data_IF_589746924844
#
_entry.id   IF_589746924844
#
_cell.length_a   1.000
_cell.length_b   1.000
_cell.length_c   1.000
_cell.angle_alpha   90.00
_cell.angle_beta   90.00
_cell.angle_gamma   90.00
#
_symmetry.space_group_name_H-M   'P 1'
#
loop_
_entity.id
_entity.type
_entity.pdbx_description
1 polymer ?
#
# COMPACT_ATOMS: atom_id res chain seq x y z
N UNK A 1 -19.92 20.12 1.27
CA UNK A 1 -18.78 19.31 0.63
C UNK A 1 -17.52 19.67 0.55
N UNK A 2 -16.71 19.34 1.75
CA UNK A 2 -15.05 19.52 1.23
C UNK A 2 -14.95 19.60 -0.02
N UNK A 3 -13.88 20.69 0.00
CA UNK A 3 -13.23 20.37 -1.60
C UNK A 3 -12.32 19.73 -1.76
N UNK A 4 -12.41 18.59 -2.96
CA UNK A 4 -11.69 17.80 -3.20
C UNK A 4 -10.36 17.40 -2.74
N UNK A 5 -8.85 18.54 -3.11
CA UNK A 5 -8.19 19.27 -2.91
C UNK A 5 -7.72 19.00 -0.80
N UNK A 6 -8.66 19.17 -0.62
CA UNK A 6 -8.53 19.22 0.90
C UNK A 6 -8.50 17.76 1.45
N UNK A 7 -9.64 16.96 0.55
CA UNK A 7 -9.52 15.54 1.61
C UNK A 7 -8.25 14.54 0.53
N UNK A 8 -7.95 15.20 -0.79
CA UNK A 8 -6.61 14.36 -1.58
C UNK A 8 -5.53 14.64 -0.17
N UNK A 9 -5.25 16.20 0.28
CA UNK A 9 -3.95 16.76 0.84
C UNK A 9 -4.22 15.60 2.60
N UNK A 10 -5.79 15.77 2.96
CA UNK A 10 -5.85 15.45 4.43
C UNK A 10 -5.52 13.97 4.18
N UNK A 11 -5.71 13.06 3.27
CA UNK A 11 -5.46 11.79 2.79
C UNK A 11 -3.89 11.80 3.33
N UNK A 12 -3.50 12.40 2.08
CA UNK A 12 -1.80 12.53 2.53
C UNK A 12 -1.11 12.48 4.00
N UNK A 13 -1.40 13.64 4.68
CA UNK A 13 -1.48 14.08 5.86
C UNK A 13 -1.66 13.25 7.05
N UNK A 14 -2.90 12.47 6.78
CA UNK A 14 -3.36 11.59 7.64
C UNK A 14 -2.97 9.87 7.47
N UNK A 15 -2.28 10.05 5.97
CA UNK A 15 -1.60 8.84 5.88
C UNK A 15 -0.53 9.13 6.27
N UNK A 16 0.84 10.00 6.46
CA UNK A 16 1.97 10.34 7.16
C UNK A 16 1.54 10.31 8.64
N UNK A 17 0.73 10.60 8.82
CA UNK A 17 0.08 10.47 10.19
C UNK A 17 -0.10 8.82 11.15
N UNK A 18 -0.52 8.43 10.14
CA UNK A 18 -1.34 6.85 10.49
C UNK A 18 0.35 5.95 10.13
N UNK A 19 1.19 6.71 9.44
CA UNK A 19 2.38 5.69 8.93
C UNK A 19 3.50 5.72 9.86
N UNK A 20 3.18 6.47 11.36
CA UNK A 20 3.50 6.81 12.68
C UNK A 20 3.60 5.74 13.47
N UNK A 21 4.32 5.10 13.69
CA UNK A 21 4.81 3.96 15.04
C UNK A 21 4.02 4.47 15.96
N UNK A 22 3.76 5.37 16.32
CA UNK A 22 4.04 6.76 18.07
C UNK A 22 2.00 6.46 18.19
N UNK A 23 1.57 7.25 16.93
CA UNK A 23 0.58 7.40 16.96
C UNK A 23 -0.34 6.62 18.01
N UNK A 24 -1.22 5.44 17.57
CA UNK A 24 -1.38 4.24 18.34
C UNK A 24 -0.87 4.04 19.74
N UNK A 25 0.35 3.70 19.55
CA UNK A 25 0.52 3.21 21.45
C UNK A 25 0.63 5.12 22.15
N UNK A 26 0.51 5.76 22.15
CA UNK A 26 0.83 7.27 22.50
C UNK A 26 -0.59 7.28 22.82
N UNK A 27 -2.11 7.70 21.75
CA UNK A 27 -3.12 7.01 22.70
C UNK A 27 -3.61 6.22 23.45
N UNK A 28 -2.90 4.84 23.29
CA UNK A 28 -3.01 3.66 24.10
C UNK A 28 -2.42 4.86 25.81
N UNK A 29 -1.36 4.45 26.30
CA UNK A 29 -0.58 5.66 26.90
C UNK A 29 -1.68 6.13 27.27
N UNK A 30 -1.90 7.70 27.04
CA UNK A 30 -2.56 8.20 27.73
C UNK A 30 -4.22 7.68 27.96
N UNK A 31 -4.78 6.76 27.41
CA UNK A 31 -6.18 6.25 28.04
C UNK A 31 -5.79 4.96 29.22
N UNK A 32 -4.34 4.67 29.43
CA UNK A 32 -3.99 3.74 30.27
C UNK A 32 -3.82 4.94 31.37
N UNK A 33 -3.25 6.38 31.52
CA UNK A 33 -2.84 7.36 32.60
C UNK A 33 -5.10 7.55 32.98
N UNK A 34 -5.60 7.75 32.17
CA UNK A 34 -6.53 7.99 32.08
C UNK A 34 -7.23 7.25 33.20
N UNK A 35 -7.21 6.34 32.94
CA UNK A 35 -7.87 4.77 33.54
C UNK A 35 -6.96 4.46 35.05
N UNK A 36 -5.89 5.12 35.66
CA UNK A 36 -5.30 5.17 36.24
C UNK A 36 -5.84 6.07 37.32
N UNK A 37 -6.09 7.59 36.62
CA UNK A 37 -6.53 8.54 37.64
C UNK A 37 -7.76 8.31 37.77
N UNK A 38 -8.76 7.35 36.63
CA UNK A 38 -10.34 7.24 36.91
C UNK A 38 -10.22 6.63 38.10
N UNK A 39 -9.53 5.14 37.95
CA UNK A 39 -9.68 4.13 39.10
C UNK A 39 -8.76 5.00 40.89
N UNK A 40 -8.10 5.84 40.86
CA UNK A 40 -7.68 6.60 41.90
C UNK A 40 -8.75 7.35 42.44
N UNK A 41 -9.42 8.12 41.53
CA UNK A 41 -10.97 9.26 42.03
C UNK A 41 -12.07 8.31 42.36
N UNK A 42 -12.12 7.55 41.77
CA UNK A 42 -13.34 6.77 41.89
C UNK A 42 -13.38 5.56 43.73
N UNK A 43 -12.12 5.19 44.10
CA UNK A 43 -11.63 5.03 45.03
C UNK A 43 -11.94 5.74 46.31
N UNK A 44 -11.62 7.57 46.01
CA UNK A 44 -11.91 8.47 46.84
C UNK A 44 -12.83 8.51 47.44
N UNK A 45 -14.02 8.56 46.36
CA UNK A 45 -15.32 8.79 46.30
C UNK A 45 -16.52 7.63 46.66
N UNK A 46 -16.04 6.37 46.51
CA UNK A 46 -17.63 5.27 46.97
C UNK A 46 -16.71 4.09 47.70
N UNK A 47 -17.67 3.93 48.54
CA UNK A 47 -17.57 2.46 49.06
C UNK A 47 -17.76 1.34 47.88
N UNK A 48 -17.04 0.60 47.29
CA UNK A 48 -17.63 -0.05 46.37
C UNK A 48 -18.49 -1.06 46.55
N UNK A 49 -19.42 -1.23 45.76
CA UNK A 49 -20.75 -2.22 45.72
C UNK A 49 -19.89 -3.95 46.03
N UNK A 50 -20.56 -4.43 47.14
CA UNK A 50 -20.36 -5.67 47.66
C UNK A 50 -19.92 -6.80 46.73
N UNK A 51 -20.67 -6.81 45.06
CA UNK A 51 -20.61 -7.70 44.78
C UNK A 51 -19.11 -7.42 43.52
N UNK A 52 -18.44 -6.58 43.24
CA UNK A 52 -17.41 -6.10 43.07
C UNK A 52 -16.33 -6.08 44.31
N UNK A 53 -16.38 -6.25 45.17
CA UNK A 53 -15.30 -6.23 46.65
C UNK A 53 -15.16 -8.35 46.68
N UNK A 54 -15.86 -9.14 45.94
CA UNK A 54 -16.14 -10.36 46.55
C UNK A 54 -15.02 -10.60 44.95
N UNK A 55 -14.83 -10.04 44.04
CA UNK A 55 -13.87 -10.53 43.01
C UNK A 55 -12.62 -10.01 42.94
N UNK A 56 -12.10 -8.91 44.13
CA UNK A 56 -11.03 -8.85 44.27
C UNK A 56 -10.51 -9.83 45.54
N UNK A 57 -9.85 -10.54 45.88
CA UNK A 57 -9.18 -10.31 47.06
C UNK A 57 -8.52 -10.13 47.77
N UNK A 58 -8.69 -9.58 49.52
CA UNK A 58 -8.08 -8.75 49.67
C UNK A 58 -6.52 -8.72 49.92
N UNK A 59 -5.70 -7.74 49.66
CA UNK A 59 -4.10 -7.87 49.65
C UNK A 59 -3.63 -6.69 50.57
N UNK A 60 -2.19 -7.03 50.83
CA UNK A 60 -1.44 -6.28 51.86
C UNK A 60 -1.02 -5.09 50.68
N UNK A 61 -0.86 -4.05 51.46
CA UNK A 61 -0.02 -3.26 51.18
C UNK A 61 1.66 -3.60 50.37
N UNK A 62 2.30 -4.15 50.82
CA UNK A 62 3.64 -5.15 50.67
C UNK A 62 2.91 -5.67 49.52
N UNK A 63 2.07 -6.80 49.44
CA UNK A 63 1.74 -7.47 48.07
C UNK A 63 1.61 -6.78 46.83
N UNK A 64 0.41 -5.97 47.37
CA UNK A 64 -0.04 -4.70 46.27
C UNK A 64 0.90 -4.33 45.20
N UNK A 65 2.30 -4.03 45.92
CA UNK A 65 3.78 -3.06 45.55
C UNK A 65 4.41 -4.37 44.99
N UNK A 66 4.30 -5.22 45.70
CA UNK A 66 5.26 -6.11 44.60
C UNK A 66 4.87 -6.87 43.66
N UNK A 67 3.14 -6.91 43.67
CA UNK A 67 2.31 -7.85 42.22
C UNK A 67 2.80 -6.36 41.08
N UNK A 68 2.45 -5.05 41.18
CA UNK A 68 2.57 -3.94 40.47
C UNK A 68 3.82 -3.92 40.24
N UNK A 69 5.39 -4.21 40.64
CA UNK A 69 6.43 -3.88 40.45
C UNK A 69 6.67 -5.21 39.81
N UNK A 70 6.12 -6.29 39.88
CA UNK A 70 6.52 -7.50 39.23
C UNK A 70 5.73 -7.45 37.37
N UNK A 71 4.87 -6.90 37.70
CA UNK A 71 4.05 -6.83 36.34
C UNK A 71 4.87 -5.27 35.78
N UNK A 72 5.33 -4.73 36.20
CA UNK A 72 6.14 -3.85 35.84
C UNK A 72 7.19 -4.04 35.03
N UNK A 73 8.14 -4.74 35.67
CA UNK A 73 9.26 -5.20 35.10
C UNK A 73 9.13 -5.97 34.41
N UNK A 74 8.39 -6.91 34.22
CA UNK A 74 7.98 -8.26 33.36
C UNK A 74 7.48 -7.41 32.03
N UNK A 75 6.55 -6.44 32.24
CA UNK A 75 5.67 -5.38 30.81
C UNK A 75 7.20 -4.44 30.43
N UNK A 76 8.04 -4.20 30.79
CA UNK A 76 9.30 -3.13 30.41
C UNK A 76 9.94 -4.30 29.70
N UNK A 77 10.23 -5.31 30.34
CA UNK A 77 11.15 -6.18 29.48
C UNK A 77 10.45 -7.30 28.53
N UNK A 78 9.01 -7.51 28.30
CA UNK A 78 8.14 -7.51 27.01
C UNK A 78 8.80 -6.79 26.12
N UNK A 79 8.00 -5.52 26.36
CA UNK A 79 8.33 -4.28 25.77
C UNK A 79 9.59 -4.21 24.83
N UNK A 80 10.42 -4.75 25.63
CA UNK A 80 12.04 -4.50 25.43
C UNK A 80 12.37 -5.60 23.82
N UNK A 81 12.21 -6.64 24.17
CA UNK A 81 12.17 -7.84 23.28
C UNK A 81 11.03 -7.83 21.79
N UNK A 82 9.71 -7.28 22.45
CA UNK A 82 8.91 -6.55 21.04
C UNK A 82 9.61 -5.58 20.00
N UNK A 83 9.97 -4.85 20.65
CA UNK A 83 10.78 -4.01 19.71
C UNK A 83 12.03 -4.38 19.09
N UNK A 84 13.02 -5.29 19.54
CA UNK A 84 14.21 -5.53 19.06
C UNK A 84 13.56 -6.91 18.20
N UNK A 85 12.27 -7.40 18.40
CA UNK A 85 11.62 -8.61 17.53
C UNK A 85 11.17 -7.62 16.23
N UNK A 86 10.27 -6.55 15.93
CA UNK A 86 9.86 -5.84 14.91
C UNK A 86 10.91 -5.24 14.38
N UNK A 87 12.19 -4.63 15.47
CA UNK A 87 13.70 -4.16 14.51
C UNK A 87 13.84 -5.34 13.52
N UNK A 88 14.13 -6.52 13.76
CA UNK A 88 14.87 -7.69 13.22
C UNK A 88 13.63 -7.89 11.88
N UNK A 89 12.49 -8.13 12.27
CA UNK A 89 11.48 -8.50 11.17
C UNK A 89 11.46 -7.30 10.29
N UNK A 90 11.75 -5.92 10.88
CA UNK A 90 11.76 -4.70 9.71
C UNK A 90 12.96 -4.82 8.97
N UNK A 91 14.30 -5.32 9.31
CA UNK A 91 15.62 -5.39 8.62
C UNK A 91 15.36 -6.85 7.91
N UNK A 92 14.83 -8.06 8.03
CA UNK A 92 15.02 -9.00 7.35
C UNK A 92 13.81 -8.62 6.14
N UNK A 93 12.58 -7.96 6.37
CA UNK A 93 11.56 -7.38 5.30
C UNK A 93 12.56 -6.59 4.02
N UNK A 94 13.16 -5.74 4.85
CA UNK A 94 14.21 -4.89 4.19
C UNK A 94 15.21 -5.55 2.96
N UNK A 95 15.67 -6.50 3.51
CA UNK A 95 16.91 -7.36 2.76
C UNK A 95 15.93 -8.48 2.08
N UNK A 96 15.15 -8.56 2.01
CA UNK A 96 14.18 -9.93 1.27
C UNK A 96 13.12 -9.39 0.28
N UNK A 97 12.77 -8.18 0.84
CA UNK A 97 11.71 -8.12 -0.35
C UNK A 97 11.58 -6.31 -0.96
N UNK A 98 12.64 -5.69 -0.31
CA UNK A 98 12.71 -4.71 -0.68
C UNK A 98 12.24 -3.14 0.06
N UNK A 99 13.21 -2.27 0.03
CA UNK A 99 12.87 -1.05 0.72
C UNK A 99 11.29 -0.70 0.71
N UNK A 100 10.76 -0.67 -0.27
CA UNK A 100 9.51 -0.31 -0.51
C UNK A 100 8.81 -0.72 0.13
N UNK A 101 8.70 -2.03 0.65
CA UNK A 101 7.79 -2.82 1.75
C UNK A 101 7.66 -2.53 3.32
N UNK A 102 8.98 -1.71 3.24
CA UNK A 102 8.99 -1.30 5.09
C UNK A 102 7.66 -0.02 5.29
N UNK A 103 7.45 0.33 4.03
CA UNK A 103 6.10 1.28 4.64
C UNK A 103 4.82 -0.14 4.75
N UNK A 104 4.58 -0.41 4.67
CA UNK A 104 3.64 -1.67 4.71
C UNK A 104 3.75 -2.54 6.35
N UNK A 105 4.72 -2.46 6.71
CA UNK A 105 5.46 -3.31 7.66
C UNK A 105 5.41 -2.19 8.66
N UNK A 106 5.90 -0.92 8.60
CA UNK A 106 5.20 0.12 10.35
C UNK A 106 3.79 0.52 9.93
N UNK A 107 3.13 0.39 9.05
CA UNK A 107 1.34 0.45 8.82
C UNK A 107 1.00 -0.27 9.70
N UNK A 108 1.68 -1.53 10.38
CA UNK A 108 0.97 -3.05 10.84
C UNK A 108 0.53 -2.40 12.03
N UNK A 109 -0.67 -2.00 12.31
CA UNK A 109 -1.64 -2.10 13.36
C UNK A 109 -1.55 -3.09 14.40
N UNK A 110 -1.05 -4.39 14.17
CA UNK A 110 -1.22 -5.72 14.94
C UNK A 110 -0.02 -5.62 15.99
N UNK A 111 1.03 -5.01 15.57
CA UNK A 111 2.30 -4.68 16.03
C UNK A 111 2.19 -3.47 16.82
N UNK A 112 1.53 -2.44 15.98
CA UNK A 112 1.12 -1.28 16.99
C UNK A 112 0.51 -1.31 18.22
N UNK A 113 -0.73 -1.71 18.47
CA UNK A 113 -1.53 -2.15 19.28
C UNK A 113 -0.88 -2.89 20.47
N UNK A 114 0.15 -4.36 20.09
CA UNK A 114 1.08 -4.88 20.72
C UNK A 114 1.89 -3.83 21.83
N UNK A 115 2.47 -3.49 20.93
CA UNK A 115 3.39 -2.20 21.81
C UNK A 115 2.82 -1.44 22.40
N UNK A 116 1.77 -0.61 21.66
CA UNK A 116 0.16 -0.07 23.00
C UNK A 116 0.27 -0.51 23.90
N UNK A 117 0.30 -1.53 24.04
CA UNK A 117 -0.84 -2.63 25.20
C UNK A 117 0.59 -2.69 26.47
N UNK A 118 1.54 -2.88 26.01
CA UNK A 118 2.51 -3.58 26.73
C UNK A 118 3.28 -2.27 27.62
N UNK A 119 3.51 -1.27 27.02
CA UNK A 119 3.71 0.30 27.49
C UNK A 119 2.89 0.75 28.19
N UNK A 120 1.34 0.96 27.71
CA UNK A 120 0.10 1.03 28.62
C UNK A 120 -0.01 0.05 29.95
N UNK A 121 0.11 -0.79 29.84
CA UNK A 121 0.06 -1.41 31.34
C UNK A 121 1.25 -1.12 32.08
N UNK A 122 2.74 -1.19 31.95
CA UNK A 122 3.74 -0.78 32.61
C UNK A 122 3.64 0.44 32.61
N UNK A 123 3.13 1.37 32.46
CA UNK A 123 2.78 2.98 32.66
C UNK A 123 1.84 2.61 33.94
N UNK A 124 0.62 2.28 33.82
CA UNK A 124 -0.03 1.61 34.95
C UNK A 124 0.31 1.29 36.38
N UNK A 125 0.77 0.15 35.85
CA UNK A 125 1.26 -0.47 37.16
C UNK A 125 2.22 1.00 37.55
N UNK A 126 3.78 1.69 36.70
CA UNK A 126 4.23 2.43 37.64
C UNK A 126 3.43 4.22 38.34
N UNK A 127 2.35 4.67 37.46
CA UNK A 127 1.61 5.54 38.12
C UNK A 127 0.88 5.25 39.39
N UNK A 128 0.46 3.72 39.19
CA UNK A 128 -0.27 2.86 40.63
C UNK A 128 0.74 3.09 41.65
N UNK A 129 1.66 2.41 41.36
CA UNK A 129 3.17 2.38 42.46
C UNK A 129 3.43 4.06 42.71
N UNK A 130 3.38 5.22 42.34
CA UNK A 130 4.06 6.28 42.76
C UNK A 130 2.41 6.38 44.08
N UNK A 131 1.37 6.60 43.06
CA UNK A 131 0.05 6.99 43.88
C UNK A 131 0.39 5.76 45.09
N UNK A 132 0.66 4.57 45.34
CA UNK A 132 0.34 3.86 46.20
C UNK A 132 1.36 4.27 47.86
N UNK A 133 2.79 5.03 47.23
CA UNK A 133 3.49 5.03 47.98
C UNK A 133 2.89 6.22 49.00
N UNK A 134 1.75 7.03 48.40
CA UNK A 134 1.74 8.27 49.14
C UNK A 134 0.14 7.90 50.33
N UNK A 135 -0.61 7.04 49.69
CA UNK A 135 -1.78 6.27 50.59
C UNK A 135 -1.42 5.76 51.66
N UNK A 136 -2.32 6.35 53.01
CA UNK A 136 -1.73 5.70 54.20
C UNK A 136 -2.89 4.35 54.71
N UNK A 137 -3.57 4.14 54.45
CA UNK A 137 -4.73 3.46 54.73
C UNK A 137 -6.22 3.30 54.05
N UNK A 138 -5.38 2.65 52.39
CA UNK A 138 -7.22 2.24 51.75
C UNK A 138 -6.81 1.35 50.68
N UNK A 139 -7.12 0.15 51.89
CA UNK A 139 -7.21 -1.51 51.37
C UNK A 139 -7.90 -1.81 50.14
N UNK A 140 -9.26 -1.00 50.11
CA UNK A 140 -10.31 -1.16 48.91
C UNK A 140 -9.11 -0.77 47.72
N UNK A 141 -8.82 0.34 47.62
CA UNK A 141 -8.00 0.83 46.39
C UNK A 141 -7.00 0.26 46.12
N UNK A 142 -6.28 -0.70 47.21
CA UNK A 142 -5.24 -1.58 46.64
C UNK A 142 -5.64 -2.39 45.73
N UNK A 143 -6.74 -2.99 46.80
CA UNK A 143 -7.25 -4.30 46.21
C UNK A 143 -7.50 -4.36 44.77
N UNK A 144 -8.18 -3.23 44.56
CA UNK A 144 -8.60 -2.52 43.07
C UNK A 144 -7.63 -2.37 42.18
N UNK A 145 -6.52 -1.62 42.43
CA UNK A 145 -5.63 -1.27 41.50
C UNK A 145 -4.58 -2.51 41.48
N UNK A 146 -4.60 -3.63 42.36
CA UNK A 146 -3.92 -4.60 42.33
C UNK A 146 -4.52 -6.01 41.30
N UNK A 147 -6.07 -5.55 41.58
CA UNK A 147 -6.71 -6.13 40.53
C UNK A 147 -6.76 -6.05 39.25
N UNK A 148 -7.05 -4.97 38.86
CA UNK A 148 -6.73 -4.23 37.76
C UNK A 148 -5.54 -4.67 36.71
N UNK A 149 -4.50 -4.22 37.26
CA UNK A 149 -2.70 -4.80 37.09
C UNK A 149 -2.38 -6.36 36.71
N UNK A 150 -3.37 -6.65 37.52
CA UNK A 150 -3.32 -8.35 37.45
C UNK A 150 -3.81 -8.87 35.75
N UNK A 151 -5.58 -8.11 35.67
CA UNK A 151 -5.97 -7.97 34.53
C UNK A 151 -5.24 -7.97 33.64
N UNK A 152 -5.13 -6.51 33.29
CA UNK A 152 -4.04 -6.14 32.13
C UNK A 152 -2.98 -7.27 31.72
N UNK A 153 -2.07 -7.91 33.00
CA UNK A 153 -0.66 -8.51 33.17
C UNK A 153 -1.54 -9.90 32.06
N UNK A 154 -2.61 -10.21 32.77
CA UNK A 154 -3.04 -11.67 31.96
C UNK A 154 -3.29 -11.43 30.50
N UNK A 155 -4.30 -9.93 29.99
CA UNK A 155 -4.41 -9.63 29.00
C UNK A 155 -2.40 -9.94 28.49
N UNK A 156 -1.94 -8.98 28.48
CA UNK A 156 -0.62 -9.12 28.29
C UNK A 156 -0.13 -10.38 27.53
N UNK A 157 0.04 -11.51 28.38
CA UNK A 157 0.13 -12.96 28.16
C UNK A 157 -0.51 -13.43 27.00
N UNK A 158 -1.87 -12.89 26.79
CA UNK A 158 -2.05 -12.94 25.76
C UNK A 158 -1.76 -12.51 24.58
N UNK A 159 -1.37 -11.20 24.51
CA UNK A 159 -0.81 -9.95 23.53
C UNK A 159 0.29 -10.47 22.95
N UNK A 160 0.97 -11.04 23.93
CA UNK A 160 2.40 -11.29 23.47
C UNK A 160 2.36 -12.86 22.59
N UNK A 161 1.78 -13.21 23.01
CA UNK A 161 1.73 -14.67 22.12
C UNK A 161 1.00 -14.50 20.89
N UNK A 162 -0.30 -13.65 20.86
CA UNK A 162 -0.65 -12.90 19.41
C UNK A 162 0.54 -12.23 18.96
N UNK A 163 1.40 -11.76 19.39
CA UNK A 163 2.37 -11.17 18.62
C UNK A 163 3.60 -11.76 18.03
N UNK A 164 3.91 -13.28 18.90
CA UNK A 164 4.31 -13.84 17.87
C UNK A 164 4.35 -14.36 17.06
N UNK A 165 2.66 -14.99 16.97
CA UNK A 165 2.23 -15.74 16.32
C UNK A 165 2.20 -14.78 14.36
N UNK A 166 1.39 -13.43 14.82
CA UNK A 166 1.25 -12.15 13.92
C UNK A 166 2.67 -11.80 13.15
N UNK A 167 3.61 -11.20 14.34
CA UNK A 167 4.90 -11.21 13.51
C UNK A 167 5.56 -12.43 12.54
N UNK A 168 5.53 -13.93 13.07
CA UNK A 168 5.98 -14.81 12.10
C UNK A 168 4.84 -14.77 11.16
N UNK A 169 4.20 -14.46 10.71
CA UNK A 169 3.12 -14.87 9.85
C UNK A 169 3.26 -13.62 8.80
N UNK A 170 3.67 -12.42 9.54
CA UNK A 170 3.92 -11.21 9.05
C UNK A 170 5.09 -11.16 7.88
N UNK A 171 6.05 -11.70 7.95
CA UNK A 171 7.53 -11.78 7.04
C UNK A 171 7.35 -13.04 6.30
N UNK A 172 6.46 -14.10 6.44
CA UNK A 172 6.08 -14.34 5.30
C UNK A 172 6.28 -14.70 4.16
N UNK A 173 6.70 -14.56 2.92
CA UNK A 173 7.07 -14.50 1.41
C UNK A 173 5.04 -14.52 1.16
N UNK A 174 4.57 -15.31 1.51
CA UNK A 174 3.20 -15.56 0.77
C UNK A 174 2.10 -14.14 1.55
N UNK A 175 2.95 -14.00 3.18
CA UNK A 175 1.64 -13.21 3.65
C UNK A 175 2.21 -11.60 2.45
N UNK A 176 3.40 -11.67 2.55
CA UNK A 176 3.96 -10.36 1.96
C UNK A 176 2.89 -9.98 0.68
N UNK A 177 3.24 -10.73 -0.31
CA UNK A 177 2.77 -10.80 -1.26
C UNK A 177 1.30 -10.94 -1.51
N UNK A 178 0.52 -11.44 -0.82
CA UNK A 178 -0.76 -11.28 -0.46
C UNK A 178 -1.52 -9.85 -0.13
N UNK A 179 -1.02 -9.34 0.77
CA UNK A 179 -0.72 -8.03 1.16
C UNK A 179 -0.76 -6.87 0.09
N UNK A 180 0.38 -7.22 -0.69
CA UNK A 180 0.74 -6.12 -2.07
C UNK A 180 -0.22 -6.59 -3.05
N UNK A 181 -0.36 -7.83 -3.17
CA UNK A 181 -1.85 -7.79 -4.28
C UNK A 181 -3.13 -7.36 -3.72
N UNK A 182 -3.35 -7.37 -2.82
CA UNK A 182 -4.83 -6.88 -1.81
C UNK A 182 -4.32 -5.47 -2.41
N UNK A 183 -3.39 -4.74 -1.74
CA UNK A 183 -3.43 -3.43 -1.80
C UNK A 183 -3.56 -2.69 -3.40
N UNK A 184 -3.07 -3.28 -4.25
CA UNK A 184 -3.18 -3.25 -5.57
C UNK A 184 -4.42 -3.43 -6.20
N UNK A 185 -4.98 -4.37 -5.46
CA UNK A 185 -6.54 -4.17 -5.99
C UNK A 185 -7.91 -3.47 -5.03
N UNK A 186 -7.13 -3.33 -3.97
CA UNK A 186 -8.09 -2.33 -3.08
C UNK A 186 -8.30 -0.85 -3.72
N UNK A 187 -7.14 0.03 -4.59
CA UNK A 187 -7.56 1.03 -5.43
C UNK A 187 -8.15 1.30 -6.81
N UNK A 188 -8.48 -0.56 -6.82
CA UNK A 188 -8.32 -0.42 -8.64
C UNK A 188 -9.40 0.45 -8.82
N UNK A 189 -11.04 0.35 -8.06
CA UNK A 189 -12.38 1.35 -8.49
C UNK A 189 -11.96 2.80 -8.43
N UNK A 190 -10.85 2.99 -7.70
CA UNK A 190 -10.21 4.74 -7.57
C UNK A 190 -9.38 4.66 -9.22
N UNK A 191 -8.52 3.96 -8.94
CA UNK A 191 -7.72 4.02 -10.98
C UNK A 191 -8.25 3.87 -12.03
N UNK A 192 -8.88 2.73 -12.37
CA UNK A 192 -9.57 2.23 -13.48
C UNK A 192 -11.17 2.04 -12.76
N UNK A 193 -11.57 2.92 -13.01
CA UNK A 193 -12.85 2.81 -12.78
C UNK A 193 -14.15 1.76 -13.97
N UNK A 194 -15.01 1.45 -13.24
CA UNK A 194 -16.19 0.19 -13.67
C UNK A 194 -16.56 0.79 -14.95
N UNK A 195 -16.69 0.25 -15.86
CA UNK A 195 -17.24 0.25 -17.23
C UNK A 195 -19.02 0.93 -17.15
N UNK A 196 -19.31 0.44 -16.07
CA UNK A 196 -20.87 1.01 -15.96
C UNK A 196 -21.11 1.89 -15.28
N UNK A 197 -20.16 2.98 -14.76
CA UNK A 197 -20.43 4.12 -14.02
C UNK A 197 -20.35 5.34 -15.84
N UNK A 198 -21.32 6.21 -15.80
CA UNK A 198 -21.55 7.33 -16.59
C UNK A 198 -19.86 8.19 -16.23
N UNK A 199 -19.32 8.87 -17.14
CA UNK A 199 -18.32 9.63 -16.70
C UNK A 199 -18.34 10.76 -17.50
N UNK A 200 -18.68 11.86 -16.66
CA UNK A 200 -18.68 13.70 -16.99
C UNK A 200 -17.56 13.81 -17.89
N UNK A 201 -17.04 12.96 -18.69
CA UNK A 201 -16.25 13.08 -20.11
C UNK A 201 -16.45 12.36 -20.81
N UNK A 202 -16.31 12.79 -22.15
CA UNK A 202 -16.39 11.91 -23.55
C UNK A 202 -14.50 12.42 -24.50
N UNK A 203 -15.03 10.91 -24.45
CA UNK A 203 -13.47 10.65 -25.12
C UNK A 203 -13.66 11.49 -26.52
N UNK A 204 -12.15 11.56 -27.00
CA UNK A 204 -12.08 12.35 -28.23
C UNK A 204 -10.84 11.26 -28.76
N UNK A 205 -11.36 10.62 -30.42
CA UNK A 205 -10.57 10.06 -31.01
C UNK A 205 -9.46 10.89 -31.97
N UNK A 206 -8.29 10.52 -31.61
CA UNK A 206 -7.34 11.21 -33.06
C UNK A 206 -6.96 12.07 -33.32
N UNK A 207 -8.40 13.00 -33.96
CA UNK A 207 -7.85 14.61 -33.75
C UNK A 207 -7.54 15.19 -33.07
N UNK A 208 -6.19 15.51 -32.98
CA UNK A 208 -5.53 16.38 -32.09
C UNK A 208 -6.42 17.62 -31.76
N UNK A 209 -7.03 18.29 -30.49
CA UNK A 209 -7.44 18.88 -30.68
C UNK A 209 -7.12 20.26 -30.75
N UNK A 210 -8.02 21.36 -31.24
CA UNK A 210 -7.60 22.52 -32.00
C UNK A 210 -6.51 23.29 -31.34
N UNK A 211 -5.00 23.15 -31.84
CA UNK A 211 -3.97 23.99 -31.32
C UNK A 211 -4.14 25.11 -30.85
N UNK A 212 -3.86 26.20 -29.54
CA UNK A 212 -4.56 27.13 -29.67
C UNK A 212 -3.18 27.88 -30.03
N UNK A 213 -3.37 29.54 -30.11
CA UNK A 213 -2.53 30.57 -30.47
C UNK A 213 -1.59 30.91 -29.96
N UNK A 214 -2.32 30.74 -28.17
CA UNK A 214 -1.17 30.93 -26.99
C UNK A 214 -1.43 29.72 -26.11
N UNK A 215 0.08 29.28 -26.14
CA UNK A 215 0.59 27.98 -24.83
C UNK A 215 1.31 28.80 -23.79
N UNK A 216 0.86 28.06 -22.60
CA UNK A 216 1.69 28.32 -21.46
C UNK A 216 2.00 27.12 -20.81
N UNK A 217 3.43 27.28 -20.68
CA UNK A 217 3.70 26.33 -19.99
C UNK A 217 4.17 26.11 -18.57
N UNK A 218 3.36 25.29 -17.49
CA UNK A 218 3.78 25.33 -16.37
C UNK A 218 4.37 24.70 -15.58
N UNK A 219 5.91 25.14 -15.59
CA UNK A 219 6.68 24.24 -14.98
C UNK A 219 7.11 23.77 -13.67
N UNK A 220 7.47 22.72 -13.27
CA UNK A 220 7.76 22.18 -11.40
C UNK A 220 8.97 23.42 -10.97
N UNK A 221 8.03 23.45 -9.78
CA UNK A 221 9.14 24.34 -8.73
C UNK A 221 10.05 23.36 -7.98
N UNK A 222 10.11 22.53 -8.29
CA UNK A 222 11.15 21.21 -7.35
C UNK A 222 10.95 20.19 -7.96
N UNK A 223 12.55 19.44 -7.73
CA UNK A 223 12.65 18.34 -8.09
C UNK A 223 11.39 17.02 -7.72
N UNK A 224 11.21 15.73 -7.57
CA UNK A 224 10.74 14.94 -7.19
C UNK A 224 10.08 13.81 -8.03
N UNK A 225 8.96 13.35 -6.87
CA UNK A 225 8.20 12.48 -7.86
C UNK A 225 6.75 13.17 -8.10
N UNK A 226 6.29 12.94 -9.30
CA UNK A 226 4.78 13.19 -9.33
C UNK A 226 3.72 12.17 -8.35
N UNK A 227 3.23 12.35 -7.33
CA UNK A 227 2.73 11.81 -6.69
C UNK A 227 0.77 12.05 -7.05
N UNK A 228 0.36 13.09 -6.76
CA UNK A 228 -1.08 13.11 -7.47
C UNK A 228 -1.16 14.26 -8.67
N UNK A 229 -2.00 13.67 -9.33
CA UNK A 229 -2.60 14.63 -10.39
C UNK A 229 -4.01 14.91 -10.33
N UNK A 230 -4.32 16.50 -10.13
CA UNK A 230 -6.06 16.39 -9.86
C UNK A 230 -6.89 16.80 -11.34
N UNK A 231 -7.04 16.12 -11.77
CA UNK A 231 -7.60 16.23 -13.51
C UNK A 231 -8.83 17.01 -12.82
N UNK A 232 -9.74 17.26 -12.10
CA UNK A 232 -10.94 17.79 -11.90
C UNK A 232 -10.90 19.33 -11.75
N UNK A 233 -9.62 19.67 -11.32
CA UNK A 233 -9.14 21.32 -11.29
C UNK A 233 -8.45 21.70 -12.93
N UNK A 234 -7.68 20.83 -13.46
CA UNK A 234 -7.44 21.06 -14.56
C UNK A 234 -8.48 22.11 -15.55
N UNK A 235 -9.75 21.30 -15.83
CA UNK A 235 -10.59 21.08 -16.39
C UNK A 235 -11.86 22.50 -15.84
N UNK A 236 -11.74 22.81 -15.11
CA UNK A 236 -12.55 23.43 -14.27
C UNK A 236 -12.22 25.06 -15.14
N UNK A 237 -12.94 25.85 -15.75
CA UNK A 237 -13.16 27.27 -16.34
C UNK A 237 -12.11 28.29 -14.78
N UNK A 238 -11.55 27.87 -14.42
CA UNK A 238 -10.35 28.65 -13.58
C UNK A 238 -10.51 30.23 -14.42
N UNK A 239 -10.55 30.26 -15.91
CA UNK A 239 -10.01 31.47 -16.77
C UNK A 239 -11.04 31.30 -17.77
N UNK A 240 -11.74 32.48 -18.32
CA UNK A 240 -11.86 32.38 -19.31
C UNK A 240 -11.03 32.63 -20.66
N UNK A 241 -11.36 31.88 -21.90
CA UNK A 241 -10.13 31.55 -23.02
C UNK A 241 -9.38 30.21 -23.04
N UNK A 242 -9.20 29.62 -21.64
CA UNK A 242 -8.59 28.34 -21.85
C UNK A 242 -9.90 27.39 -22.01
N UNK A 243 -9.42 26.52 -23.08
CA UNK A 243 -9.91 25.55 -23.85
C UNK A 243 -9.19 24.25 -23.92
N UNK A 244 -7.87 23.89 -23.30
CA UNK A 244 -7.05 22.91 -23.90
C UNK A 244 -5.81 22.88 -22.22
N UNK A 245 -5.72 21.79 -21.93
CA UNK A 245 -4.86 21.21 -21.86
C UNK A 245 -3.90 19.61 -21.75
N UNK A 246 -2.81 20.33 -22.25
CA UNK A 246 -1.65 19.16 -22.53
C UNK A 246 -0.80 18.84 -21.22
N UNK A 247 -1.10 17.92 -20.77
CA UNK A 247 -0.65 17.01 -19.48
C UNK A 247 0.95 16.27 -19.67
N UNK A 248 1.83 16.86 -19.56
CA UNK A 248 3.57 16.33 -19.31
C UNK A 248 3.89 14.90 -19.06
N UNK A 249 3.53 14.92 -18.08
CA UNK A 249 3.78 14.25 -16.66
C UNK A 249 2.64 13.15 -16.20
N UNK A 250 3.05 12.00 -15.40
CA UNK A 250 1.97 10.79 -15.14
C UNK A 250 2.20 10.95 -13.43
N UNK A 251 1.15 10.41 -12.78
CA UNK A 251 1.89 10.08 -11.50
C UNK A 251 2.83 8.48 -11.67
N UNK A 252 3.83 8.87 -10.73
CA UNK A 252 4.79 8.18 -10.32
C UNK A 252 5.94 8.49 -11.27
N UNK A 253 5.86 9.93 -12.48
CA UNK A 253 6.76 9.90 -13.02
C UNK A 253 8.06 11.04 -12.32
N UNK A 254 9.31 10.99 -12.15
CA UNK A 254 10.42 11.65 -11.52
C UNK A 254 10.31 13.14 -12.66
N UNK A 255 10.35 14.08 -12.00
CA UNK A 255 10.27 15.34 -12.36
C UNK A 255 11.59 16.42 -11.56
N UNK A 256 12.03 16.90 -12.99
CA UNK A 256 13.37 18.05 -12.38
C UNK A 256 12.93 19.17 -12.50
N UNK A 257 13.54 20.04 -11.73
CA UNK A 257 13.45 21.88 -11.43
C UNK A 257 13.28 22.33 -12.99
N UNK A 258 12.40 22.97 -12.52
CA UNK A 258 11.63 23.49 -14.40
C UNK A 258 11.33 22.78 -15.19
N UNK A 259 11.14 21.57 -15.10
CA UNK A 259 10.69 20.48 -16.33
C UNK A 259 9.22 21.29 -16.69
N UNK A 260 8.84 20.77 -17.75
CA UNK A 260 7.48 20.82 -18.16
C UNK A 260 6.33 20.24 -17.84
N UNK A 261 5.77 20.17 -16.61
CA UNK A 261 3.85 19.81 -15.97
C UNK A 261 3.28 20.14 -17.34
N UNK A 262 2.64 21.01 -17.79
CA UNK A 262 1.50 20.70 -18.40
C UNK A 262 1.94 22.38 -19.50
N UNK A 263 1.50 22.00 -20.29
CA UNK A 263 0.93 22.88 -21.69
C UNK A 263 -0.59 23.75 -21.78
N UNK A 264 -1.06 24.65 -21.13
CA UNK A 264 -2.37 25.32 -21.62
C UNK A 264 -2.58 26.25 -22.71
N UNK A 265 -3.57 25.87 -22.66
CA UNK A 265 -4.08 26.61 -24.67
C UNK A 265 -5.01 27.21 -24.43
N UNK A 266 -5.13 28.58 -24.79
CA UNK A 266 -5.84 29.39 -24.64
C UNK A 266 -5.87 30.73 -25.72
N UNK A 267 -7.04 31.52 -25.84
CA UNK A 267 -7.11 32.43 -26.60
C UNK A 267 -6.69 33.62 -26.78
N UNK A 268 -5.95 34.18 -24.99
CA UNK A 268 -5.16 35.09 -24.99
C UNK A 268 -4.29 35.00 -24.29
N UNK A 269 -2.90 35.91 -24.15
CA UNK A 269 -2.04 35.63 -23.36
C UNK A 269 -2.37 35.05 -21.77
N UNK A 270 -2.01 34.70 -21.25
CA UNK A 270 -2.20 34.54 -19.38
C UNK A 270 -0.63 34.48 -18.86
N UNK A 271 -1.40 35.61 -17.63
CA UNK A 271 0.03 36.15 -16.90
C UNK A 271 0.27 34.51 -16.17
N UNK A 272 1.71 34.70 -15.13
CA UNK A 272 2.38 33.54 -14.62
C UNK A 272 1.29 33.55 -13.56
N UNK A 273 0.76 34.80 -12.81
CA UNK A 273 0.37 33.97 -11.69
C UNK A 273 -1.01 33.11 -11.19
N UNK A 274 -1.74 33.63 -12.82
CA UNK A 274 -2.69 32.62 -13.20
C UNK A 274 -2.22 31.77 -13.19
N UNK A 275 -0.98 31.01 -13.81
CA UNK A 275 -0.80 29.74 -13.98
C UNK A 275 -0.81 28.67 -12.47
N UNK A 276 -0.80 29.66 -10.98
CA UNK A 276 -0.41 29.29 -10.16
C UNK A 276 -1.31 28.20 -9.63
N UNK A 277 -2.86 28.43 -9.87
CA UNK A 277 -3.62 27.07 -9.51
C UNK A 277 -3.41 25.93 -10.28
N UNK A 278 -2.78 25.77 -11.07
CA UNK A 278 -2.46 24.87 -12.64
C UNK A 278 -1.44 24.24 -11.39
N UNK A 279 -0.46 24.70 -11.16
CA UNK A 279 0.83 24.18 -10.27
C UNK A 279 0.11 23.37 -8.36
N UNK A 280 -0.62 24.37 -8.62
CA UNK A 280 -1.47 23.01 -7.36
C UNK A 280 -1.96 22.18 -7.49
N UNK A 281 -2.45 21.85 -8.84
CA UNK A 281 -3.04 20.57 -8.96
C UNK A 281 -2.04 19.26 -8.95
N UNK A 282 -0.76 19.89 -8.98
CA UNK A 282 0.36 18.48 -8.98
C UNK A 282 1.04 18.55 -7.29
N UNK A 283 1.01 17.52 -7.02
CA UNK A 283 1.50 16.65 -5.78
C UNK A 283 3.16 16.22 -6.08
N UNK A 284 3.64 17.04 -5.58
CA UNK A 284 5.46 16.20 -6.18
C UNK A 284 6.32 16.03 -4.62
N UNK A 285 6.22 15.20 -4.49
CA UNK A 285 7.17 14.28 -3.16
C UNK A 285 8.35 13.51 -3.46
N UNK A 286 9.05 13.71 -2.35
CA UNK A 286 10.37 12.69 -1.78
C UNK A 286 10.45 11.42 -2.66
N UNK A 287 8.91 10.78 -2.62
CA UNK A 287 8.62 9.10 -3.00
C UNK A 287 7.65 9.14 -3.78
N UNK A 288 8.10 8.36 -4.59
CA UNK A 288 6.56 7.80 -5.68
C UNK A 288 5.77 6.86 -4.36
N UNK A 289 4.05 6.93 -4.92
CA UNK A 289 3.39 6.70 -4.09
C UNK A 289 2.37 5.76 -4.63
N UNK A 290 1.38 4.79 -4.43
CA UNK A 290 -0.05 3.86 -4.90
C UNK A 290 -0.78 4.89 -5.42
N UNK A 291 -1.42 5.80 -4.89
CA UNK A 291 -2.42 6.93 -4.71
C UNK A 291 -2.66 6.39 -6.24
N UNK A 292 -2.16 7.49 -6.98
CA UNK A 292 -2.92 7.56 -8.47
C UNK A 292 -1.85 6.32 -9.33
N UNK A 293 -1.16 5.64 -8.77
CA UNK A 293 -0.18 4.85 -10.07
C UNK A 293 -0.15 3.04 -9.90
N UNK A 294 -1.12 2.67 -10.44
CA UNK A 294 -1.35 1.17 -10.71
C UNK A 294 -0.01 0.33 -11.01
N UNK A 295 0.81 0.85 -11.82
CA UNK A 295 2.29 0.06 -12.03
C UNK A 295 2.94 0.54 -10.91
N UNK A 296 3.16 1.03 -9.83
CA UNK A 296 3.78 1.03 -8.75
C UNK A 296 3.23 0.14 -8.06
N UNK A 297 1.83 -0.85 -7.59
CA UNK A 297 1.77 -1.91 -6.79
C UNK A 297 2.21 -3.15 -7.73
N UNK A 298 2.34 -3.19 -8.65
CA UNK A 298 2.93 -4.14 -9.75
C UNK A 298 4.22 -4.24 -9.52
N UNK A 299 4.60 -3.14 -9.36
CA UNK A 299 6.26 -3.10 -9.40
C UNK A 299 6.59 -3.82 -7.97
N UNK A 300 5.75 -3.41 -7.28
CA UNK A 300 6.23 -4.39 -5.74
C UNK A 300 6.68 -5.58 -5.71
N UNK A 301 5.51 -6.31 -6.15
CA UNK A 301 5.17 -7.58 -6.72
C UNK A 301 6.29 -8.09 -7.14
N UNK A 302 7.14 -7.32 -8.56
CA UNK A 302 7.71 -7.58 -9.81
C UNK A 302 9.04 -7.27 -8.44
N UNK A 303 9.35 -6.74 -7.61
CA UNK A 303 10.74 -6.08 -7.04
C UNK A 303 11.13 -7.75 -6.09
N UNK A 304 10.03 -8.49 -5.33
CA UNK A 304 9.97 -9.57 -4.94
C UNK A 304 10.18 -10.84 -5.52
N UNK A 305 9.68 -10.35 -6.73
CA UNK A 305 10.48 -11.90 -7.58
C UNK A 305 11.73 -11.61 -7.87
N UNK A 306 12.45 -10.36 -8.12
CA UNK A 306 13.52 -10.40 -8.66
C UNK A 306 14.24 -10.46 -7.92
N UNK A 307 13.95 -10.28 -6.55
CA UNK A 307 14.72 -10.21 -5.62
C UNK A 307 15.15 -11.73 -5.12
N UNK A 308 13.80 -12.81 -5.22
CA UNK A 308 13.62 -14.21 -5.06
C UNK A 308 14.47 -15.12 -6.21
N UNK A 309 14.37 -14.69 -7.29
CA UNK A 309 15.79 -14.86 -8.53
C UNK A 309 16.87 -14.29 -8.58
N UNK A 310 17.40 -13.72 -7.22
CA UNK A 310 18.59 -13.22 -7.50
C UNK A 310 19.56 -14.10 -6.96
N UNK A 311 20.75 -14.38 -7.28
CA UNK A 311 21.96 -15.59 -7.06
C UNK A 311 21.78 -15.77 -5.48
N UNK A 312 21.37 -14.52 -4.41
CA UNK A 312 21.86 -14.63 -3.24
C UNK A 312 20.44 -15.43 -2.54
N UNK A 313 19.61 -15.19 -3.21
CA UNK A 313 18.40 -15.86 -2.25
C UNK A 313 18.20 -16.97 -2.97
N UNK A 314 17.79 -17.14 -4.21
CA UNK A 314 17.45 -18.31 -4.88
C UNK A 314 16.34 -19.01 -5.33
N UNK A 315 15.06 -18.34 -4.84
CA UNK A 315 13.85 -18.98 -4.52
C UNK A 315 12.40 -18.87 -5.37
N UNK A 316 12.66 -19.88 -6.77
CA UNK A 316 12.44 -19.70 -7.45
C UNK A 316 10.52 -19.99 -7.25
N UNK A 317 10.04 -20.52 -6.01
CA UNK A 317 8.65 -20.80 -5.48
C UNK A 317 8.25 -19.55 -5.31
N UNK A 318 9.06 -18.66 -4.40
CA UNK A 318 8.50 -17.23 -4.31
C UNK A 318 8.45 -16.42 -5.67
N UNK A 319 9.07 -16.51 -6.28
CA UNK A 319 8.67 -15.93 -7.82
C UNK A 319 7.61 -16.49 -8.63
N UNK A 320 7.67 -18.10 -8.56
CA UNK A 320 5.65 -18.31 -9.37
C UNK A 320 5.01 -17.90 -8.39
N UNK A 321 4.99 -17.70 -7.00
CA UNK A 321 3.82 -17.22 -6.32
C UNK A 321 3.48 -15.65 -6.68
N UNK A 322 4.34 -14.81 -7.10
CA UNK A 322 4.79 -13.53 -7.83
C UNK A 322 3.93 -13.48 -8.97
N UNK A 323 4.40 -14.15 -10.01
CA UNK A 323 3.83 -14.33 -11.29
C UNK A 323 2.06 -15.09 -11.17
N UNK A 324 1.85 -15.80 -10.09
CA UNK A 324 0.63 -16.09 -10.40
C UNK A 324 -0.08 -14.94 -10.13
N UNK A 325 0.09 -14.38 -8.99
CA UNK A 325 -0.85 -12.55 -8.23
C UNK A 325 -0.68 -12.09 -9.13
N UNK A 326 0.59 -11.61 -10.21
CA UNK A 326 0.48 -10.72 -11.26
C UNK A 326 -0.36 -10.89 -12.22
N UNK A 327 -0.50 -12.26 -12.56
CA UNK A 327 -1.34 -12.78 -13.67
C UNK A 327 -2.73 -12.66 -13.17
N UNK A 328 -3.43 -12.93 -12.30
CA UNK A 328 -4.73 -12.34 -11.64
C UNK A 328 -4.89 -11.17 -11.57
N UNK A 329 -3.75 -10.15 -11.12
CA UNK A 329 -4.14 -9.00 -11.00
C UNK A 329 -4.51 -8.21 -12.70
N UNK A 330 -3.47 -8.90 -13.39
CA UNK A 330 -4.01 -8.23 -14.96
C UNK A 330 -5.09 -9.01 -15.05
N UNK A 331 -5.73 -10.20 -15.09
CA UNK A 331 -6.99 -10.46 -15.31
C UNK A 331 -8.03 -9.92 -15.02
N UNK A 332 -8.00 -9.10 -13.38
CA UNK A 332 -9.00 -7.96 -13.06
C UNK A 332 -9.20 -7.03 -13.29
N UNK A 333 -7.85 -6.62 -13.61
CA UNK A 333 -7.52 -5.05 -14.38
C UNK A 333 -7.74 -5.09 -16.30
N UNK A 334 -7.82 -6.37 -16.59
CA UNK A 334 -8.56 -6.79 -18.39
C UNK A 334 -10.14 -6.17 -17.78
N UNK A 335 -10.57 -6.13 -17.56
CA UNK A 335 -12.33 -6.57 -17.18
C UNK A 335 -12.57 -4.63 -17.13
N UNK A 336 -11.52 -3.94 -16.41
CA UNK A 336 -11.81 -2.15 -16.51
C UNK A 336 -11.55 -1.65 -17.39
N UNK A 337 -11.67 -0.79 -17.44
CA UNK A 337 -11.97 0.67 -18.70
C UNK A 337 -10.57 1.52 -18.23
N UNK A 338 -9.41 1.21 -19.10
CA UNK A 338 -8.30 2.11 -19.17
C UNK A 338 -8.63 3.60 -19.45
N UNK A 339 -7.93 4.60 -18.90
CA UNK A 339 -7.98 5.52 -18.75
C UNK A 339 -7.59 6.36 -20.36
N UNK A 340 -8.31 6.99 -21.38
CA UNK A 340 -8.15 7.41 -22.49
C UNK A 340 -7.75 8.66 -22.60
N UNK A 341 -6.31 8.53 -23.21
CA UNK A 341 -5.14 9.85 -23.54
C UNK A 341 -5.95 11.36 -23.47
N UNK A 342 -6.99 11.37 -24.56
CA UNK A 342 -7.61 12.54 -25.11
C UNK A 342 -9.06 12.67 -24.33
N UNK A 343 -9.51 13.38 -23.81
CA UNK A 343 -10.73 13.50 -23.25
C UNK A 343 -11.54 15.02 -23.48
N UNK A 344 -12.84 15.49 -23.49
CA UNK A 344 -13.39 16.72 -23.36
C UNK A 344 -14.12 16.47 -22.11
N UNK A 345 -14.12 17.49 -21.32
CA UNK A 345 -14.77 17.66 -19.98
C UNK A 345 -16.03 18.48 -20.24
N UNK A 346 -17.52 17.19 -20.19
CA UNK A 346 -18.61 18.11 -21.10
C UNK A 346 -19.31 19.30 -20.47
N UNK A 347 -19.14 19.48 -19.16
CA UNK A 347 -19.40 20.83 -18.15
C UNK A 347 -18.28 22.30 -18.86
N UNK A 348 -17.48 21.89 -19.22
CA UNK A 348 -16.27 22.95 -19.25
C UNK A 348 -16.12 23.31 -20.99
N UNK A 349 -16.23 21.98 -21.35
CA UNK A 349 -15.52 22.01 -22.76
C UNK A 349 -14.03 22.23 -23.29
N UNK A 350 -13.54 22.05 -21.81
CA UNK A 350 -11.88 22.11 -21.80
C UNK A 350 -11.52 20.27 -22.28
N UNK A 351 -10.84 20.84 -23.18
CA UNK A 351 -10.40 19.47 -23.63
C UNK A 351 -8.81 19.01 -22.99
N UNK A 352 -8.71 17.76 -22.52
CA UNK A 352 -7.21 16.65 -21.80
C UNK A 352 -6.85 16.40 -23.02
N UNK A 353 -5.63 15.98 -23.04
CA UNK A 353 -4.35 15.31 -23.46
C UNK A 353 -3.19 15.05 -22.30
N UNK A 354 -3.46 13.81 -21.80
CA UNK A 354 -2.34 12.73 -20.71
C UNK A 354 -1.81 11.50 -21.36
N UNK A 355 -0.98 11.45 -21.11
CA UNK A 355 -0.23 10.48 -20.34
C UNK A 355 -0.76 9.38 -19.97
N UNK A 356 -1.33 7.85 -20.18
CA UNK A 356 -2.24 7.08 -19.20
C UNK A 356 -1.31 5.76 -19.22
N UNK A 357 -2.18 5.23 -17.89
CA UNK A 357 -2.03 3.79 -17.77
C UNK A 357 -2.37 2.93 -18.96
N UNK A 358 -2.23 1.75 -19.75
CA UNK A 358 -2.34 0.90 -20.82
C UNK A 358 -2.09 -0.53 -20.32
N UNK A 359 -3.23 -1.15 -20.35
CA UNK A 359 -3.10 -2.91 -20.15
C UNK A 359 -1.34 -3.28 -20.61
N UNK A 360 -1.17 -2.64 -22.07
CA UNK A 360 0.45 -3.01 -22.28
C UNK A 360 1.61 -2.53 -20.96
N UNK A 361 1.31 -1.67 -20.48
CA UNK A 361 2.06 -0.95 -19.90
C UNK A 361 2.45 -2.04 -18.46
N UNK A 362 0.80 -2.35 -18.16
CA UNK A 362 0.56 -3.34 -17.26
C UNK A 362 1.64 -4.75 -17.00
N UNK A 363 0.79 -5.67 -18.58
CA UNK A 363 1.16 -7.15 -18.81
C UNK A 363 3.24 -6.55 -19.36
N UNK A 364 3.63 -5.88 -19.38
CA UNK A 364 4.80 -5.76 -19.63
C UNK A 364 5.73 -5.37 -18.54
N UNK A 365 5.48 -4.68 -17.69
CA UNK A 365 5.30 -4.24 -16.23
C UNK A 365 5.43 -5.54 -15.24
N UNK A 366 4.90 -6.14 -15.65
CA UNK A 366 4.66 -7.39 -14.74
C UNK A 366 5.00 -8.72 -14.74
N UNK A 367 5.30 -8.75 -16.29
CA UNK A 367 6.61 -10.01 -16.92
C UNK A 367 7.83 -9.79 -17.19
N UNK A 368 8.08 -8.83 -17.70
CA UNK A 368 9.32 -8.40 -18.60
C UNK A 368 10.46 -8.80 -17.71
N UNK A 369 10.75 -7.97 -16.57
CA UNK A 369 11.87 -7.95 -15.94
C UNK A 369 11.75 -9.66 -15.30
N UNK A 370 11.01 -10.42 -14.93
CA UNK A 370 10.43 -11.41 -14.26
C UNK A 370 10.99 -12.49 -15.34
N UNK A 371 11.01 -12.52 -16.38
CA UNK A 371 11.21 -13.41 -17.55
C UNK A 371 12.72 -13.15 -17.94
N UNK A 372 13.04 -11.86 -17.98
CA UNK A 372 14.17 -11.44 -17.94
C UNK A 372 15.47 -12.62 -16.82
N UNK A 373 14.85 -11.94 -15.63
CA UNK A 373 16.01 -12.62 -14.25
C UNK A 373 15.48 -14.21 -14.08
N UNK A 374 14.50 -14.53 -14.82
CA UNK A 374 14.04 -16.28 -14.66
C UNK A 374 14.07 -17.01 -15.65
N UNK A 375 14.84 -16.53 -17.00
CA UNK A 375 15.68 -17.42 -17.97
C UNK A 375 16.32 -18.26 -17.32
N UNK A 376 16.99 -18.62 -16.62
CA UNK A 376 18.09 -19.80 -16.14
C UNK A 376 16.98 -20.82 -14.84
N UNK A 377 15.26 -20.17 -14.99
CA UNK A 377 14.59 -21.27 -14.27
C UNK A 377 13.28 -21.58 -14.95
N UNK A 378 13.34 -23.20 -15.30
CA UNK A 378 12.74 -23.74 -16.26
C UNK A 378 11.38 -23.81 -15.36
N UNK A 379 11.23 -23.93 -14.26
CA UNK A 379 9.87 -24.03 -13.74
C UNK A 379 8.95 -22.31 -13.55
N UNK A 380 9.59 -21.44 -13.46
CA UNK A 380 9.20 -20.01 -13.53
C UNK A 380 8.92 -19.44 -14.65
N UNK A 381 9.88 -20.37 -16.25
CA UNK A 381 9.07 -20.19 -17.44
C UNK A 381 8.17 -20.95 -17.76
N UNK A 382 8.15 -21.94 -16.94
CA UNK A 382 6.90 -22.84 -17.27
C UNK A 382 5.59 -21.99 -16.90
N UNK A 383 5.44 -21.76 -15.92
CA UNK A 383 4.59 -20.84 -15.20
C UNK A 383 4.03 -19.84 -15.88
N UNK A 384 5.28 -18.59 -16.24
CA UNK A 384 5.25 -17.47 -16.95
C UNK A 384 3.89 -18.48 -18.40
N UNK A 385 4.18 -19.31 -18.90
CA UNK A 385 3.67 -19.55 -20.46
C UNK A 385 2.02 -20.12 -20.15
N UNK A 386 2.21 -20.85 -19.11
CA UNK A 386 0.66 -21.21 -18.57
C UNK A 386 0.02 -20.34 -17.85
N UNK A 387 0.42 -18.51 -17.23
CA UNK A 387 -0.27 -18.09 -16.65
C UNK A 387 -0.37 -16.94 -18.16
N UNK A 388 0.34 -16.71 -19.12
CA UNK A 388 -0.20 -16.40 -20.46
C UNK A 388 -1.12 -16.61 -21.07
N UNK A 389 -1.20 -17.95 -21.31
CA UNK A 389 -2.19 -19.42 -21.40
C UNK A 389 -3.36 -18.71 -20.93
N UNK A 390 -3.38 -18.53 -19.68
CA UNK A 390 -4.45 -18.20 -19.29
C UNK A 390 -5.43 -17.18 -19.18
N UNK A 391 -4.00 -16.21 -19.67
CA UNK A 391 -4.84 -14.49 -19.40
C UNK A 391 -5.58 -14.50 -21.16
N UNK A 392 -5.14 -15.09 -22.24
CA UNK A 392 -5.92 -15.51 -23.50
C UNK A 392 -7.44 -15.45 -23.08
N UNK A 393 -8.07 -15.85 -22.11
CA UNK A 393 -9.57 -15.77 -21.93
C UNK A 393 -9.91 -15.15 -20.97
N UNK A 394 -9.14 -13.65 -20.48
CA UNK A 394 -9.57 -12.55 -19.93
C UNK A 394 -8.91 -11.03 -20.51
N UNK A 395 -8.41 -11.16 -21.39
CA UNK A 395 -8.13 -10.01 -22.44
C UNK A 395 -8.54 -9.33 -23.31
N UNK A 396 -9.03 -8.43 -23.89
CA UNK A 396 -9.51 -8.33 -25.53
C UNK A 396 -8.95 -8.49 -26.23
N UNK A 397 -9.30 -9.06 -27.10
CA UNK A 397 -8.60 -9.26 -28.55
C UNK A 397 -7.17 -8.55 -28.92
N UNK A 398 -7.65 -7.24 -29.03
CA UNK A 398 -6.89 -6.43 -29.00
C UNK A 398 -5.32 -6.32 -28.13
N UNK A 399 -5.58 -7.10 -27.49
CA UNK A 399 -4.03 -7.49 -26.94
C UNK A 399 -3.10 -8.64 -27.28
N UNK A 400 -4.04 -9.78 -27.66
CA UNK A 400 -3.67 -10.56 -27.98
C UNK A 400 -2.00 -10.91 -28.55
N UNK A 401 -1.96 -9.84 -29.32
CA UNK A 401 -0.64 -9.54 -29.98
C UNK A 401 0.74 -8.91 -29.20
N UNK A 402 -0.31 -8.98 -27.80
CA UNK A 402 0.91 -8.06 -27.14
C UNK A 402 0.90 -9.74 -26.18
N UNK A 403 0.58 -10.41 -25.78
CA UNK A 403 0.30 -11.71 -25.06
C UNK A 403 1.45 -12.61 -25.88
N UNK A 404 1.26 -12.77 -27.11
CA UNK A 404 2.61 -13.44 -28.00
C UNK A 404 3.69 -13.22 -27.97
N UNK A 405 3.71 -11.71 -28.24
CA UNK A 405 5.40 -11.24 -27.89
C UNK A 405 5.88 -11.57 -26.83
N UNK A 406 5.31 -11.82 -25.16
CA UNK A 406 5.48 -11.99 -24.55
C UNK A 406 5.56 -13.40 -24.46
N UNK A 407 4.81 -14.38 -24.29
CA UNK A 407 4.93 -15.68 -25.13
C UNK A 407 6.49 -15.90 -25.56
N UNK A 408 6.81 -15.33 -26.86
CA UNK A 408 7.84 -15.84 -27.83
C UNK A 408 8.78 -15.05 -27.03
N UNK A 409 8.66 -14.22 -26.68
CA UNK A 409 10.57 -14.02 -26.16
C UNK A 409 10.47 -14.68 -25.03
N UNK A 410 9.75 -15.27 -23.71
CA UNK A 410 9.65 -16.16 -23.04
C UNK A 410 9.95 -17.38 -23.34
N UNK A 411 9.71 -17.76 -24.58
CA UNK A 411 10.42 -19.94 -24.90
C UNK A 411 12.08 -19.13 -26.11
N UNK A 412 12.18 -17.71 -26.34
CA UNK A 412 12.78 -17.40 -27.03
C UNK A 412 14.03 -17.73 -26.26
N UNK A 413 14.62 -16.55 -25.04
CA UNK A 413 14.92 -16.48 -23.90
C UNK A 413 15.46 -17.58 -23.34
N UNK A 414 14.45 -18.39 -23.28
CA UNK A 414 14.87 -19.62 -22.33
C UNK A 414 15.50 -20.91 -22.97
N UNK A 415 15.34 -20.79 -24.56
CA UNK A 415 16.13 -21.88 -25.47
C UNK A 415 17.19 -21.43 -25.41
N UNK A 416 17.53 -20.08 -25.31
CA UNK A 416 18.89 -19.46 -25.67
C UNK A 416 19.78 -20.10 -24.15
N UNK A 417 19.08 -20.85 -23.50
CA UNK A 417 20.21 -21.55 -22.27
C UNK A 417 20.30 -22.38 -22.44
N UNK A 418 21.27 -23.70 -21.05
CA UNK A 418 21.70 -24.61 -21.86
C UNK A 418 20.72 -25.55 -21.28
N UNK A 419 19.47 -25.97 -21.67
CA UNK A 419 18.52 -27.12 -21.32
C UNK A 419 18.99 -28.17 -22.27
N UNK A 420 18.73 -29.16 -21.62
CA UNK A 420 18.65 -30.78 -21.69
C UNK A 420 16.85 -30.84 -22.38
N UNK A 421 17.18 -31.96 -23.60
CA UNK A 421 16.26 -32.14 -24.89
C UNK A 421 15.19 -32.86 -24.08
N UNK A 422 14.98 -33.14 -23.20
CA UNK A 422 13.62 -33.07 -22.06
C UNK A 422 12.83 -31.94 -22.00
N UNK A 423 13.52 -30.85 -21.38
CA UNK A 423 13.39 -29.46 -20.48
C UNK A 423 12.88 -28.63 -21.60
N UNK A 424 13.36 -28.96 -23.43
CA UNK A 424 13.08 -28.24 -24.48
C UNK A 424 12.00 -28.92 -25.14
N UNK A 425 11.71 -30.03 -24.72
CA UNK A 425 10.20 -30.64 -25.03
C UNK A 425 9.09 -29.95 -23.91
N UNK A 426 9.50 -29.83 -23.08
CA UNK A 426 8.18 -29.55 -22.14
C UNK A 426 7.94 -28.58 -22.55
N UNK A 427 8.86 -27.22 -22.26
CA UNK A 427 8.78 -25.17 -23.28
C UNK A 427 8.17 -25.60 -23.99
N UNK A 428 8.47 -26.30 -25.21
CA UNK A 428 7.24 -25.96 -26.44
C UNK A 428 6.35 -26.89 -26.02
N UNK A 429 6.09 -27.37 -25.55
CA UNK A 429 4.79 -28.05 -25.18
C UNK A 429 3.52 -26.96 -24.16
N UNK A 430 4.43 -26.62 -23.62
CA UNK A 430 3.95 -25.37 -22.80
C UNK A 430 3.49 -24.26 -23.95
N UNK A 431 4.05 -23.62 -24.91
CA UNK A 431 4.57 -22.59 -25.71
C UNK A 431 3.16 -23.19 -26.63
N UNK A 432 3.24 -24.53 -27.04
CA UNK A 432 1.85 -24.80 -28.08
C UNK A 432 0.83 -25.11 -27.55
N UNK A 433 0.49 -25.13 -25.81
CA UNK A 433 -1.17 -24.88 -25.48
C UNK A 433 -1.04 -23.29 -25.29
N UNK A 434 -0.35 -22.87 -25.16
CA UNK A 434 -0.43 -20.79 -25.46
C UNK A 434 -1.06 -20.72 -26.54
N UNK A 435 -0.40 -21.20 -27.72
CA UNK A 435 -0.71 -21.08 -29.27
C UNK A 435 -2.29 -21.56 -30.06
N UNK A 436 -2.78 -22.46 -29.25
CA UNK A 436 -3.87 -23.77 -29.20
C UNK A 436 -4.95 -22.38 -28.50
N UNK A 437 -4.37 -21.87 -27.05
CA UNK A 437 -5.39 -21.16 -26.32
C UNK A 437 -6.12 -19.75 -26.95
N UNK A 438 -4.48 -19.23 -27.73
CA UNK A 438 -5.04 -17.95 -28.80
C UNK A 438 -5.83 -18.26 -30.37
N UNK A 439 -5.55 -19.32 -30.55
CA UNK A 439 -6.07 -19.39 -31.96
C UNK A 439 -8.05 -19.94 -31.47
N UNK A 440 -7.99 -20.78 -30.31
CA UNK A 440 -9.34 -20.87 -30.26
C UNK A 440 -10.50 -19.64 -29.74
N UNK A 441 -9.59 -18.34 -29.39
CA UNK A 441 -10.21 -17.20 -29.16
C UNK A 441 -10.79 -16.42 -30.31
N UNK A 442 -9.74 -16.40 -31.68
CA UNK A 442 -9.92 -15.92 -32.54
C UNK A 442 -11.00 -16.41 -33.13
N UNK A 443 -11.43 -17.67 -33.31
CA UNK A 443 -12.68 -18.15 -33.72
C UNK A 443 -13.64 -18.09 -32.88
N UNK A 444 -13.76 -17.44 -32.26
CA UNK A 444 -15.32 -17.10 -31.51
C UNK A 444 -15.23 -15.54 -31.65
N UNK A 445 -14.57 -15.22 -31.94
CA UNK A 445 -14.70 -13.50 -32.59
C UNK A 445 -15.09 -13.20 -34.16
N UNK A 446 -14.82 -14.28 -34.79
CA UNK A 446 -15.15 -14.16 -36.11
C UNK A 446 -16.54 -15.05 -36.76
#
# INVERSE_FOLDING_TARGET
>A
MLPNTLKTRLNAYMESISTSYWFIPTCMMALSILLCFLSLRYIHRANLPDGVQNLFPDITQEGAQQLLSTIATSMISATSIAFSMTIVALTLASSQFGSRLLRTFMLDKGTQVVLGTLVATFLFCLLALHHLSSIQSNLEALSLLAGISVLLGLIDVFVIIYFIHHLSRAIQADSVIHQCFHECLGNLDNLLPDPQIQTEHKTITEELPKIGRFRHTVRAMRSGFIQTITYSHLTKKHFNGVFGVEIKVRSGDHVLLSEPLFVIHSTHPISDDMLKPYRQCVLIGSKRTPVQDPEFAISQIVEIALRALSPGINDPHTAITCVNRLSAACGQMAERHFPTPCIIDLQSNVWLQRRTFTMASIINKAFDQIRQAGAGHLSVTLCLLENLTKLCSYVEPKYMELLEEQASATLELTLMGDLCRHDRQILRVAYDQFQNAREQYNLHDS
#
